data_IF_678991810948
#
_entry.id   IF_678991810948
#
_cell.length_a   1.000
_cell.length_b   1.000
_cell.length_c   1.000
_cell.angle_alpha   90.00
_cell.angle_beta   90.00
_cell.angle_gamma   90.00
#
_symmetry.space_group_name_H-M   'P 1'
#
loop_
_entity.id
_entity.type
_entity.pdbx_description
1 polymer ?
#
# COMPACT_ATOMS: atom_id res chain seq x y z
N UNK A 1 9.79 5.39 -0.71
CA UNK A 1 9.62 5.07 0.48
C UNK A 1 10.73 5.82 1.04
N UNK A 2 10.42 4.92 2.74
CA UNK A 2 11.52 5.64 3.79
C UNK A 2 12.89 5.72 3.10
N UNK A 3 13.31 4.10 3.14
CA UNK A 3 15.11 4.10 2.71
C UNK A 3 15.64 4.77 1.76
N UNK A 4 14.68 5.96 0.95
CA UNK A 4 14.95 6.69 0.14
C UNK A 4 16.08 8.17 0.75
N UNK A 5 16.21 8.17 2.26
CA UNK A 5 16.91 9.51 3.04
C UNK A 5 18.27 8.68 3.14
N UNK A 6 18.25 7.38 2.43
CA UNK A 6 20.02 7.17 2.34
C UNK A 6 20.64 7.77 1.38
N UNK A 7 20.39 8.30 -0.01
CA UNK A 7 20.62 9.26 -0.64
C UNK A 7 20.71 10.52 -0.91
N UNK A 8 20.10 10.70 0.34
CA UNK A 8 20.44 12.41 0.74
C UNK A 8 21.45 12.68 1.84
N UNK A 9 21.27 11.47 3.27
CA UNK A 9 22.28 11.31 4.33
C UNK A 9 22.46 9.95 4.58
N UNK A 10 23.65 10.24 5.45
CA UNK A 10 24.59 9.09 5.84
C UNK A 10 23.63 8.91 7.81
N UNK A 11 22.66 7.79 6.51
CA UNK A 11 22.58 7.25 8.05
C UNK A 11 23.05 5.30 8.10
N UNK A 12 22.78 5.25 9.41
CA UNK A 12 23.42 3.57 9.60
C UNK A 12 22.17 2.63 9.28
N UNK A 13 22.77 1.84 8.29
CA UNK A 13 21.74 0.58 7.65
C UNK A 13 22.15 -0.41 8.95
N UNK A 14 20.77 -0.87 9.70
CA UNK A 14 20.76 -1.86 10.63
C UNK A 14 20.02 -2.74 9.70
N UNK A 15 19.11 -3.11 9.66
CA UNK A 15 18.57 -3.78 8.47
C UNK A 15 18.46 -4.60 6.90
N UNK A 16 18.81 -5.46 6.65
CA UNK A 16 18.78 -6.11 4.99
C UNK A 16 17.44 -5.98 4.83
N UNK A 17 16.86 -5.12 3.60
CA UNK A 17 15.97 -5.85 2.96
C UNK A 17 15.80 -7.25 2.60
N UNK A 18 14.40 -7.72 3.35
CA UNK A 18 13.94 -9.19 2.71
C UNK A 18 13.34 -9.01 1.85
N UNK A 19 13.33 -8.22 1.01
CA UNK A 19 12.51 -8.15 -0.23
C UNK A 19 13.51 -7.29 -1.04
N UNK A 20 13.44 -8.35 -2.89
CA UNK A 20 13.83 -7.51 -3.79
C UNK A 20 13.16 -6.59 -4.30
N UNK A 21 12.82 -5.68 -3.33
CA UNK A 21 12.37 -4.43 -3.95
C UNK A 21 13.12 -3.02 -4.00
N UNK A 22 12.59 -2.11 -5.10
CA UNK A 22 13.56 -1.10 -5.15
C UNK A 22 13.14 0.10 -3.72
N UNK A 23 14.00 0.64 -3.45
CA UNK A 23 13.80 1.87 -2.32
C UNK A 23 12.95 2.92 -3.32
N UNK A 24 12.85 2.86 -4.35
CA UNK A 24 12.13 4.09 -5.16
C UNK A 24 11.45 3.18 -6.43
N UNK A 25 10.32 3.28 -6.41
CA UNK A 25 9.89 3.16 -7.75
C UNK A 25 8.91 4.12 -8.35
N UNK A 26 8.89 5.17 -9.34
CA UNK A 26 7.86 5.68 -9.79
C UNK A 26 7.22 5.71 -11.10
N UNK A 27 6.32 5.93 -11.19
CA UNK A 27 5.10 5.36 -12.51
C UNK A 27 4.64 6.74 -13.08
N UNK A 28 4.64 7.26 -14.08
CA UNK A 28 4.39 8.28 -14.91
C UNK A 28 3.35 7.94 -15.76
N UNK A 29 1.61 7.62 -15.11
CA UNK A 29 0.65 7.39 -16.10
C UNK A 29 0.61 8.23 -17.06
N UNK A 30 0.47 7.79 -17.79
CA UNK A 30 -0.23 8.59 -19.68
C UNK A 30 -1.45 8.63 -19.64
N UNK A 31 -2.11 8.46 -19.14
CA UNK A 31 -4.15 8.31 -19.01
C UNK A 31 -4.13 7.41 -17.15
N UNK A 32 -5.20 8.37 -17.32
CA UNK A 32 -5.89 7.75 -15.85
C UNK A 32 -7.84 7.82 -15.73
N UNK A 33 -8.43 7.44 -14.96
CA UNK A 33 -9.20 7.55 -14.58
C UNK A 33 -9.91 8.01 -13.15
N UNK A 34 -10.36 8.98 -13.16
CA UNK A 34 -10.68 9.77 -11.47
C UNK A 34 -12.16 9.07 -11.76
N UNK A 35 -12.48 8.58 -10.70
CA UNK A 35 -14.25 8.61 -10.05
C UNK A 35 -14.11 9.61 -8.79
N UNK A 36 -15.42 10.66 -9.43
CA UNK A 36 -15.59 11.41 -7.91
C UNK A 36 -16.91 10.34 -6.89
N UNK A 37 -16.43 10.16 -6.14
CA UNK A 37 -17.63 9.12 -4.83
C UNK A 37 -18.94 10.41 -4.89
N UNK A 38 -19.07 11.51 -4.76
CA UNK A 38 -20.08 12.52 -4.45
C UNK A 38 -21.42 12.68 -5.93
N UNK A 39 -20.14 13.52 -6.63
CA UNK A 39 -20.78 13.73 -8.29
C UNK A 39 -21.35 12.16 -9.27
N UNK A 40 -20.72 11.04 -8.41
CA UNK A 40 -20.83 9.42 -9.16
C UNK A 40 -20.31 9.46 -10.64
N UNK A 41 -19.21 10.63 -11.53
CA UNK A 41 -19.14 10.81 -12.42
C UNK A 41 -17.38 10.32 -12.61
N UNK A 42 -17.78 9.72 -13.82
CA UNK A 42 -16.14 9.32 -14.24
C UNK A 42 -15.31 10.06 -14.85
N UNK A 43 -14.35 10.62 -14.72
CA UNK A 43 -13.49 11.66 -15.51
C UNK A 43 -12.07 10.96 -16.23
N UNK A 44 -12.17 10.64 -17.49
CA UNK A 44 -10.64 10.02 -18.26
C UNK A 44 -10.07 11.42 -18.15
N UNK A 45 -8.62 10.85 -18.05
CA UNK A 45 -7.27 12.51 -19.22
C UNK A 45 -6.08 11.32 -19.19
N UNK A 46 -6.21 11.92 -20.30
CA UNK A 46 -5.01 11.35 -21.63
C UNK A 46 -5.18 11.59 -22.64
N UNK A 47 -4.86 11.19 -23.51
CA UNK A 47 -5.52 11.31 -25.25
C UNK A 47 -6.03 10.40 -25.87
N UNK A 48 -6.62 11.20 -26.68
CA UNK A 48 -7.82 10.37 -27.21
C UNK A 48 -7.62 8.44 -27.84
N UNK A 49 -6.46 8.57 -28.07
CA UNK A 49 -5.84 6.81 -28.46
C UNK A 49 -6.49 5.99 -27.47
N UNK A 50 -5.73 6.41 -26.11
CA UNK A 50 -6.11 6.06 -25.05
C UNK A 50 -7.45 5.98 -24.28
N UNK A 51 -7.32 6.59 -25.19
CA UNK A 51 -9.62 6.37 -24.26
C UNK A 51 -10.48 5.47 -24.88
N UNK A 52 -10.25 5.50 -26.08
CA UNK A 52 -10.70 4.27 -27.07
C UNK A 52 -10.72 3.15 -26.68
N UNK A 53 -8.92 2.50 -26.54
CA UNK A 53 -8.34 1.51 -25.58
C UNK A 53 -8.93 1.11 -24.32
N UNK A 54 -9.35 2.63 -23.58
CA UNK A 54 -9.90 1.68 -22.48
C UNK A 54 -11.19 1.57 -22.67
N UNK A 55 -12.20 2.04 -23.43
CA UNK A 55 -13.81 1.69 -23.84
C UNK A 55 -13.41 0.51 -24.45
N UNK A 56 -12.69 0.00 -25.11
CA UNK A 56 -12.52 -1.52 -25.36
C UNK A 56 -12.75 -2.63 -24.56
N UNK A 57 -12.03 -2.26 -23.68
CA UNK A 57 -11.51 -2.97 -22.48
C UNK A 57 -12.56 -3.45 -21.58
N UNK A 58 -12.81 -2.41 -21.48
CA UNK A 58 -14.14 -2.08 -20.24
C UNK A 58 -15.62 -2.21 -20.85
N UNK A 59 -15.62 -1.83 -21.74
CA UNK A 59 -16.88 -2.47 -22.43
C UNK A 59 -17.02 -3.89 -23.05
N UNK A 60 -15.87 -4.63 -23.06
CA UNK A 60 -15.85 -6.17 -23.49
C UNK A 60 -16.38 -7.41 -22.04
N UNK A 61 -16.28 -6.58 -20.58
CA UNK A 61 -16.26 -7.59 -19.62
C UNK A 61 -17.62 -7.46 -18.64
N UNK A 62 -18.18 -8.94 -18.82
CA UNK A 62 -19.28 -8.50 -17.94
C UNK A 62 -18.83 -9.01 -16.21
N UNK A 63 -18.86 -7.86 -16.15
CA UNK A 63 -18.35 -7.50 -14.78
C UNK A 63 -19.45 -8.28 -14.04
N UNK A 64 -20.53 -8.44 -13.56
CA UNK A 64 -21.28 -9.21 -12.86
C UNK A 64 -21.11 -10.60 -12.63
N UNK A 65 -20.87 -10.96 -13.49
CA UNK A 65 -20.38 -12.68 -13.91
C UNK A 65 -18.83 -12.69 -13.04
N UNK A 66 -17.72 -12.32 -13.63
CA UNK A 66 -16.69 -12.03 -12.95
C UNK A 66 -17.03 -11.39 -11.05
N UNK A 67 -17.93 -10.73 -10.89
CA UNK A 67 -17.97 -10.98 -9.33
C UNK A 67 -18.40 -11.86 -8.37
N UNK A 68 -19.68 -12.76 -8.85
CA UNK A 68 -20.13 -13.64 -8.48
C UNK A 68 -19.11 -14.72 -8.60
N UNK A 69 -18.32 -14.94 -9.88
CA UNK A 69 -17.03 -16.03 -9.70
C UNK A 69 -15.98 -15.94 -8.19
N UNK A 70 -15.87 -14.38 -8.18
CA UNK A 70 -14.79 -14.16 -7.44
C UNK A 70 -15.48 -14.29 -5.83
N UNK A 71 -16.58 -14.38 -5.44
CA UNK A 71 -17.38 -14.38 -4.07
C UNK A 71 -17.62 -15.53 -4.10
N UNK A 72 -17.39 -16.32 -4.73
CA UNK A 72 -17.54 -18.05 -3.93
C UNK A 72 -15.85 -18.73 -3.93
N UNK A 73 -14.75 -17.58 -4.06
CA UNK A 73 -12.92 -18.26 -3.85
C UNK A 73 -13.20 -18.07 -2.61
N UNK A 74 -12.86 -19.32 -1.45
CA UNK A 74 -12.11 -19.13 -0.85
C UNK A 74 -10.74 -19.31 -0.80
N UNK A 75 -9.92 -18.19 -0.43
CA UNK A 75 -8.78 -18.33 -0.54
C UNK A 75 -8.23 -18.60 0.49
N UNK A 76 -7.05 -19.65 0.13
CA UNK A 76 -6.40 -20.53 1.23
C UNK A 76 -4.62 -19.49 1.48
N UNK A 77 -4.59 -19.35 3.20
CA UNK A 77 -3.26 -18.77 3.50
C UNK A 77 -2.58 -19.89 4.24
N UNK A 78 -1.33 -19.79 4.53
CA UNK A 78 -0.55 -20.37 5.29
C UNK A 78 0.19 -19.44 6.34
N UNK A 79 0.10 -19.17 7.43
CA UNK A 79 1.51 -18.49 8.12
C UNK A 79 2.95 -18.87 8.17
N UNK A 80 3.78 -18.39 7.56
CA UNK A 80 5.34 -18.43 7.29
C UNK A 80 5.63 -18.11 8.67
N UNK A 81 5.16 -17.13 9.71
CA UNK A 81 5.92 -16.34 10.57
C UNK A 81 5.88 -17.50 11.84
N UNK A 82 6.80 -17.48 12.31
CA UNK A 82 6.79 -17.84 14.29
C UNK A 82 6.32 -16.86 14.71
N UNK A 83 5.06 -16.73 15.30
CA UNK A 83 4.28 -15.60 15.86
C UNK A 83 4.56 -15.72 16.96
N UNK A 84 5.19 -16.58 17.75
CA UNK A 84 5.30 -16.29 19.30
C UNK A 84 7.20 -15.91 19.49
N UNK A 85 7.98 -16.19 18.47
CA UNK A 85 9.18 -15.42 18.31
C UNK A 85 8.75 -13.80 18.13
N UNK A 86 7.85 -13.61 17.36
CA UNK A 86 7.48 -12.02 16.85
C UNK A 86 6.67 -11.26 17.64
N UNK A 87 6.11 -12.09 18.31
CA UNK A 87 5.64 -11.26 19.58
C UNK A 87 6.95 -11.18 20.97
N UNK A 88 7.36 -11.81 21.11
CA UNK A 88 8.83 -11.91 21.73
C UNK A 88 9.34 -10.85 21.60
N UNK A 89 10.03 -10.72 19.74
CA UNK A 89 10.44 -9.74 19.79
C UNK A 89 9.52 -8.15 19.62
N UNK A 90 8.64 -7.85 19.25
CA UNK A 90 7.73 -7.06 19.34
C UNK A 90 8.13 -6.35 21.24
N UNK A 91 7.34 -7.07 22.15
CA UNK A 91 7.31 -7.02 23.48
C UNK A 91 8.89 -5.97 23.56
N UNK A 92 10.16 -6.70 23.35
CA UNK A 92 11.54 -6.06 23.68
C UNK A 92 11.83 -4.98 23.03
N UNK A 93 10.90 -4.87 21.50
CA UNK A 93 11.76 -3.65 21.22
C UNK A 93 10.76 -2.75 22.23
N UNK A 94 9.26 -3.11 22.17
CA UNK A 94 8.17 -1.99 23.06
C UNK A 94 8.91 -1.20 23.79
N UNK A 95 9.31 -2.28 24.98
CA UNK A 95 9.88 -2.14 26.22
C UNK A 95 11.10 -0.84 25.86
N UNK A 96 12.28 -1.37 24.89
CA UNK A 96 12.97 -0.30 24.78
C UNK A 96 12.72 0.74 24.14
N UNK A 97 11.62 0.83 23.17
CA UNK A 97 10.93 2.48 22.24
C UNK A 97 10.34 3.53 23.99
N UNK A 98 9.87 2.69 24.95
CA UNK A 98 9.16 3.12 26.33
C UNK A 98 10.67 4.03 26.56
N UNK A 99 11.62 3.32 27.00
CA UNK A 99 13.05 3.55 27.66
C UNK A 99 13.35 5.77 26.84
N UNK A 100 13.31 5.17 25.34
CA UNK A 100 13.92 6.49 24.92
C UNK A 100 13.19 7.74 24.57
N UNK A 101 11.11 7.10 25.00
CA UNK A 101 10.75 8.30 25.10
C UNK A 101 10.48 8.77 26.35
N UNK A 102 11.29 8.25 27.99
CA UNK A 102 11.37 8.54 28.94
C UNK A 102 12.45 9.10 29.05
N UNK A 103 13.73 8.76 28.26
CA UNK A 103 14.67 9.66 28.71
C UNK A 103 14.33 11.17 27.77
N UNK A 104 13.82 11.03 26.55
CA UNK A 104 13.59 12.38 25.38
C UNK A 104 14.40 12.41 24.49
N UNK A 105 14.81 10.68 24.12
CA UNK A 105 15.47 10.47 22.91
C UNK A 105 14.48 11.28 21.76
N UNK A 106 13.66 10.64 21.79
CA UNK A 106 12.09 10.82 21.13
C UNK A 106 10.77 11.12 21.59
N UNK A 107 10.08 11.66 20.53
CA UNK A 107 9.14 11.86 21.29
C UNK A 107 7.70 10.90 20.42
N UNK A 108 8.07 10.57 19.73
CA UNK A 108 7.00 9.64 19.14
C UNK A 108 7.80 8.28 18.44
N UNK A 109 7.37 7.35 18.20
CA UNK A 109 8.18 5.96 17.43
C UNK A 109 7.36 5.20 17.12
N UNK A 110 7.12 4.62 15.85
CA UNK A 110 6.56 3.77 15.01
C UNK A 110 7.08 2.82 15.05
N UNK A 111 6.72 2.00 15.88
CA UNK A 111 7.19 0.34 15.84
C UNK A 111 6.25 -0.55 14.53
N UNK A 112 7.15 -0.62 13.68
CA UNK A 112 6.73 -1.89 12.97
C UNK A 112 6.79 -3.87 13.24
N UNK A 113 5.87 -4.45 12.63
CA UNK A 113 6.27 -5.63 12.62
C UNK A 113 6.07 -6.29 11.03
N UNK A 114 6.63 -7.31 10.86
CA UNK A 114 6.41 -7.90 9.99
C UNK A 114 5.84 -9.43 9.17
N UNK A 115 4.66 -9.48 9.44
CA UNK A 115 3.87 -11.53 8.72
C UNK A 115 4.15 -11.94 7.63
N UNK A 116 4.86 -12.72 7.47
CA UNK A 116 5.10 -13.53 5.88
C UNK A 116 3.58 -14.44 6.47
N UNK A 117 3.20 -14.49 5.18
CA UNK A 117 1.90 -15.76 4.66
C UNK A 117 2.34 -16.14 3.64
N UNK A 118 1.80 -17.02 2.94
CA UNK A 118 1.65 -18.01 1.92
C UNK A 118 0.27 -17.71 1.44
N UNK A 119 -0.47 -17.46 0.36
CA UNK A 119 -2.03 -17.44 -0.17
C UNK A 119 -1.44 -17.90 -1.54
N UNK A 120 -3.16 -17.99 -2.34
CA UNK A 120 -3.74 -18.32 -3.73
C UNK A 120 -4.65 -17.21 -3.71
N UNK A 121 -4.60 -15.91 -3.24
CA UNK A 121 -5.21 -15.04 -3.12
C UNK A 121 -4.88 -13.72 -4.20
N UNK A 122 -5.27 -13.41 -5.15
CA UNK A 122 -5.19 -12.11 -6.14
C UNK A 122 -4.62 -11.11 -5.25
N UNK A 123 -4.11 -10.00 -5.31
CA UNK A 123 -3.46 -9.01 -5.13
C UNK A 123 -4.92 -7.89 -5.03
N UNK A 124 -5.74 -7.89 -5.69
CA UNK A 124 -6.80 -6.87 -6.08
C UNK A 124 -7.83 -7.70 -5.02
N UNK A 125 -8.22 -8.95 -4.90
CA UNK A 125 -9.04 -9.58 -4.02
C UNK A 125 -8.85 -8.99 -2.85
N UNK A 126 -7.49 -9.18 -2.35
CA UNK A 126 -6.59 -8.87 -1.19
C UNK A 126 -6.82 -7.36 -0.84
N UNK A 127 -6.74 -6.54 -1.87
CA UNK A 127 -7.17 -5.01 -1.85
C UNK A 127 -8.78 -4.88 -1.26
N UNK A 128 -9.33 -5.65 -2.13
CA UNK A 128 -10.74 -5.35 -1.83
C UNK A 128 -11.17 -6.01 -0.35
N UNK A 129 -10.64 -7.12 0.27
CA UNK A 129 -10.86 -7.61 1.83
C UNK A 129 -10.37 -6.82 2.07
N UNK A 130 -9.50 -5.96 2.45
CA UNK A 130 -8.23 -4.93 2.98
C UNK A 130 -9.59 -3.66 3.05
N UNK A 131 -9.86 -2.90 2.09
CA UNK A 131 -10.92 -1.78 2.19
C UNK A 131 -12.53 -2.08 2.54
N UNK A 132 -12.65 -2.99 2.95
CA UNK A 132 -13.87 -3.76 3.44
C UNK A 132 -13.38 -3.82 5.44
N UNK A 133 -12.73 -4.23 5.49
CA UNK A 133 -12.33 -4.69 6.84
C UNK A 133 -11.80 -3.35 7.55
N UNK A 134 -10.08 -2.87 6.79
CA UNK A 134 -9.96 -1.88 7.26
C UNK A 134 -9.84 -0.88 6.77
N UNK A 135 -11.12 0.21 5.82
CA UNK A 135 -11.24 1.35 5.17
C UNK A 135 -10.38 2.79 5.92
N UNK A 136 -9.59 3.15 4.95
CA UNK A 136 -8.59 4.16 5.75
C UNK A 136 -9.47 5.32 4.31
N UNK A 137 -8.53 6.45 4.17
CA UNK A 137 -8.64 7.70 3.55
C UNK A 137 -7.89 7.65 2.61
N UNK A 138 -6.57 7.10 2.65
CA UNK A 138 -5.69 7.02 1.95
C UNK A 138 -5.11 5.41 1.35
N UNK A 139 -6.15 4.63 0.57
CA UNK A 139 -6.08 3.38 0.29
C UNK A 139 -5.94 3.23 -1.18
N UNK A 140 -4.38 2.12 -1.23
CA UNK A 140 -4.21 2.19 -2.97
C UNK A 140 -3.77 0.83 -2.96
N UNK A 141 -3.57 0.39 -4.32
CA UNK A 141 -2.93 -0.55 -4.61
C UNK A 141 -2.25 -0.71 -6.19
N UNK A 142 -1.35 -1.01 -6.14
CA UNK A 142 -0.43 -0.40 -6.75
C UNK A 142 0.48 -1.94 -7.47
N UNK A 143 0.01 -2.60 -8.36
CA UNK A 143 1.05 -3.63 -9.44
C UNK A 143 1.70 -3.13 -9.88
N UNK A 144 3.49 -3.37 -9.77
CA UNK A 144 4.69 -3.36 -10.08
C UNK A 144 5.41 -4.25 -10.47
N UNK A 145 6.26 -4.19 -11.49
CA UNK A 145 7.33 -5.41 -11.76
C UNK A 145 7.90 -5.85 -10.64
N UNK A 146 8.18 -5.80 -9.58
CA UNK A 146 8.79 -6.33 -8.62
C UNK A 146 7.61 -6.89 -7.62
N UNK A 147 6.09 -7.00 -7.31
CA UNK A 147 5.70 -7.26 -6.50
C UNK A 147 4.58 -6.44 -6.49
N UNK A 148 3.08 -6.65 -6.27
CA UNK A 148 2.09 -5.58 -6.04
C UNK A 148 2.06 -5.16 -4.41
N UNK A 149 1.61 -3.75 -4.07
CA UNK A 149 1.84 -3.12 -2.98
C UNK A 149 0.33 -2.64 -2.91
N UNK A 150 -0.23 -3.19 -1.98
CA UNK A 150 -1.36 -2.80 -1.20
C UNK A 150 -1.64 -2.46 0.00
N UNK A 151 -2.18 -0.75 -0.04
CA UNK A 151 -2.60 -0.40 1.42
C UNK A 151 -3.56 0.23 2.04
N UNK A 152 -3.79 0.49 3.46
CA UNK A 152 -4.55 1.00 3.78
C UNK A 152 -4.32 2.06 4.59
N UNK A 153 -3.56 3.40 4.42
CA UNK A 153 -3.36 4.46 5.32
C UNK A 153 -4.10 5.46 5.93
N UNK A 154 -4.14 5.65 7.08
CA UNK A 154 -5.13 6.97 7.85
C UNK A 154 -4.52 8.53 7.21
N UNK A 155 -3.02 8.61 7.07
CA UNK A 155 -2.84 9.90 6.86
C UNK A 155 -1.77 10.05 6.12
N UNK A 156 -1.97 11.36 6.01
CA UNK A 156 -1.24 12.22 4.61
C UNK A 156 0.23 12.37 5.20
N UNK A 157 1.38 12.18 4.26
CA UNK A 157 2.67 13.09 5.07
C UNK A 157 2.71 14.36 4.59
N UNK A 158 2.47 14.41 3.53
CA UNK A 158 1.98 15.96 2.85
C UNK A 158 1.51 15.65 1.52
N UNK A 159 1.20 16.97 1.31
CA UNK A 159 0.20 17.51 -0.08
C UNK A 159 1.43 18.46 -0.63
N UNK A 160 1.15 18.21 -1.83
CA UNK A 160 1.55 19.95 -2.73
C UNK A 160 0.39 19.80 -3.87
N UNK A 161 -0.33 21.26 -3.12
CA UNK A 161 -1.39 21.98 -4.48
C UNK A 161 -1.10 23.03 -4.28
N UNK A 162 -1.49 23.32 -6.15
CA UNK A 162 -1.39 25.45 -6.53
C UNK A 162 -0.16 25.46 -5.58
N UNK A 163 1.59 24.96 -5.63
CA UNK A 163 2.42 25.04 -5.64
C UNK A 163 2.95 25.41 -4.00
N UNK A 164 1.90 25.06 -2.99
CA UNK A 164 2.06 24.93 -1.63
C UNK A 164 2.21 23.91 -1.24
N UNK A 165 3.12 23.27 0.05
CA UNK A 165 3.25 21.94 0.48
C UNK A 165 2.30 22.12 1.54
N UNK A 166 1.83 21.15 1.89
CA UNK A 166 0.57 20.53 3.20
C UNK A 166 1.12 19.84 4.00
N UNK A 167 1.88 19.79 5.25
CA UNK A 167 2.53 18.39 6.29
C UNK A 167 1.19 18.23 7.21
N UNK A 168 0.77 16.87 7.10
CA UNK A 168 -0.13 16.91 8.38
C UNK A 168 0.30 16.37 9.93
#
# INVERSE_FOLDING_TARGET
>A
GYGGIKYFEKIPEFNASQYDFPDFFYANARAYLHFDKNSKIYSFYGDRERYYDFLVKFGAEDEAKADEDRAKRQSKYKILTDLDGEKEHFLSIAKRAKEYLKSGDVFQVVLSEQLKLASDMDSLDFYRALSESNPSPYMFHFPTPYGDVAGSSPELVCEIKEGKIYVA
#
